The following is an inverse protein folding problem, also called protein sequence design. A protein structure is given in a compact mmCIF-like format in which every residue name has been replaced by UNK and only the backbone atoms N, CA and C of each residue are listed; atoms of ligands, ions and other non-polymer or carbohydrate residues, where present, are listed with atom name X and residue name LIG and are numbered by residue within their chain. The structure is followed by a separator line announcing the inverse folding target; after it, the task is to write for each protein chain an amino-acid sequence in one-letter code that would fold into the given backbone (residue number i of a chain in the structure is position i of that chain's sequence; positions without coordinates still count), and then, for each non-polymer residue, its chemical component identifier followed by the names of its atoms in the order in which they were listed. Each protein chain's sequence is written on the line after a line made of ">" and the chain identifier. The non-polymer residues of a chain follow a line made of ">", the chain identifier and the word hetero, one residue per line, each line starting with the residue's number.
data_IF_437477397962
#
_entry.id   IF_437477397962
#
_cell.length_a   1.000
_cell.length_b   1.000
_cell.length_c   1.000
_cell.angle_alpha   90.00
_cell.angle_beta   90.00
_cell.angle_gamma   90.00
#
_symmetry.space_group_name_H-M   'P 1'
#
loop_
_entity.id
_entity.type
_entity.pdbx_description
1 polymer ?
#
# COMPACT_ATOMS: atom_id res chain seq x y z
N UNK A 1 4.97 6.09 -10.62
CA UNK A 1 5.76 6.86 -10.03
C UNK A 1 5.86 6.66 -8.65
N UNK A 2 6.80 6.77 -8.16
CA UNK A 2 7.07 6.29 -5.98
C UNK A 2 6.88 7.50 -5.80
N UNK A 3 6.43 7.85 -4.46
CA UNK A 3 6.52 9.29 -3.64
C UNK A 3 7.14 8.35 -2.75
N UNK A 4 8.46 8.36 -1.84
CA UNK A 4 8.74 7.49 -0.72
C UNK A 4 8.16 8.55 0.49
N UNK A 5 7.41 8.16 1.40
CA UNK A 5 7.06 8.68 2.42
C UNK A 5 6.75 9.90 3.27
N UNK A 6 5.95 10.63 3.04
CA UNK A 6 5.19 11.64 3.35
C UNK A 6 5.72 12.47 4.74
N UNK A 7 6.63 11.51 6.05
CA UNK A 7 7.06 12.14 6.90
C UNK A 7 8.74 12.11 6.57
N UNK A 8 9.10 13.56 7.26
CA UNK A 8 10.59 13.74 7.90
C UNK A 8 11.53 12.88 8.36
N UNK A 9 10.81 12.01 8.84
CA UNK A 9 11.34 10.72 9.71
C UNK A 9 10.68 9.60 9.85
N UNK A 10 10.08 8.55 8.87
CA UNK A 10 9.40 7.49 8.98
C UNK A 10 9.73 6.41 9.87
N UNK A 11 8.35 5.92 10.69
CA UNK A 11 8.48 4.43 11.17
C UNK A 11 9.43 3.85 11.16
N UNK A 12 10.27 3.62 11.88
CA UNK A 12 11.01 2.08 11.56
C UNK A 12 10.16 1.02 10.58
N UNK A 13 8.76 0.90 10.76
CA UNK A 13 8.77 -0.54 9.86
C UNK A 13 8.31 0.48 8.14
N UNK A 14 8.12 2.02 8.26
CA UNK A 14 7.84 2.57 6.63
C UNK A 14 8.94 3.42 6.28
N UNK A 15 10.59 2.76 7.36
CA UNK A 15 11.83 3.23 6.25
C UNK A 15 11.94 3.10 4.96
N UNK A 16 11.31 2.02 4.06
CA UNK A 16 11.51 1.60 2.69
C UNK A 16 9.73 1.58 2.28
N UNK A 17 8.89 2.10 2.94
CA UNK A 17 7.68 1.98 2.67
C UNK A 17 7.89 3.00 0.82
N UNK A 18 7.26 2.31 0.17
CA UNK A 18 6.53 3.49 -1.60
C UNK A 18 5.36 3.36 -1.37
N UNK A 19 4.88 4.40 -1.86
CA UNK A 19 3.71 4.57 -1.99
C UNK A 19 3.25 4.70 -3.53
N UNK A 20 2.64 3.97 -4.05
CA UNK A 20 2.61 4.21 -6.12
C UNK A 20 1.32 4.26 -6.75
N UNK A 21 1.55 5.69 -7.36
CA UNK A 21 0.52 5.79 -8.35
C UNK A 21 0.89 5.43 -10.04
N UNK A 22 -0.48 5.56 -10.29
CA UNK A 22 -0.37 5.76 -12.13
C UNK A 22 -0.12 6.96 -12.52
N UNK A 23 0.68 7.31 -13.70
CA UNK A 23 1.08 8.27 -14.04
C UNK A 23 0.27 8.53 -16.17
N UNK A 24 -0.55 8.59 -16.28
CA UNK A 24 -1.11 8.68 -17.58
C UNK A 24 -0.28 9.41 -18.68
N UNK A 25 -1.49 10.35 -19.74
CA UNK A 25 -0.80 11.06 -20.62
C UNK A 25 -0.07 12.33 -20.39
N UNK A 26 1.24 13.01 -20.65
CA UNK A 26 1.42 13.77 -20.27
C UNK A 26 2.19 14.45 -19.05
N UNK A 27 2.87 13.10 -18.45
CA UNK A 27 2.77 12.98 -16.85
C UNK A 27 2.07 13.21 -15.97
N UNK A 28 0.87 13.83 -16.50
CA UNK A 28 -0.59 13.80 -15.52
C UNK A 28 -0.81 12.63 -14.38
N UNK A 29 -1.46 12.86 -13.03
CA UNK A 29 -1.72 11.42 -12.05
C UNK A 29 -3.15 11.90 -12.15
N UNK A 30 -3.82 12.59 -12.72
CA UNK A 30 -5.17 12.66 -12.71
C UNK A 30 -5.81 13.29 -14.05
N UNK A 31 -6.86 13.51 -13.97
CA UNK A 31 -8.17 14.18 -15.24
C UNK A 31 -8.14 15.54 -14.52
N UNK A 32 -7.42 16.34 -15.54
CA UNK A 32 -7.48 18.07 -14.76
C UNK A 32 -6.74 18.28 -13.98
N UNK A 33 -6.82 19.31 -13.48
CA UNK A 33 -5.31 20.30 -12.55
C UNK A 33 -5.71 19.99 -10.90
N UNK A 34 -7.01 20.09 -10.97
CA UNK A 34 -7.72 19.92 -9.37
C UNK A 34 -8.74 18.84 -9.28
N UNK A 35 -8.48 17.39 -9.17
CA UNK A 35 -9.67 16.50 -8.84
C UNK A 35 -10.05 16.55 -7.79
N UNK A 36 -11.40 16.63 -7.90
CA UNK A 36 -12.00 16.56 -6.74
C UNK A 36 -12.84 15.49 -5.96
N UNK A 37 -12.46 14.18 -7.07
CA UNK A 37 -12.89 12.94 -6.69
C UNK A 37 -12.05 11.50 -6.97
N UNK A 38 -11.98 10.94 -6.02
CA UNK A 38 -10.42 9.85 -6.15
C UNK A 38 -10.91 8.88 -7.69
N UNK A 39 -11.85 8.81 -7.89
CA UNK A 39 -12.26 8.49 -9.36
C UNK A 39 -11.85 9.47 -10.81
N UNK A 40 -11.26 10.70 -10.73
CA UNK A 40 -10.14 11.54 -11.70
C UNK A 40 -9.33 11.18 -11.15
N UNK A 41 -8.40 10.15 -10.49
CA UNK A 41 -6.87 9.55 -10.63
C UNK A 41 -6.67 8.29 -10.95
N UNK A 42 -5.79 8.12 -12.24
CA UNK A 42 -5.71 6.99 -13.20
C UNK A 42 -4.90 6.01 -12.03
N UNK A 43 -4.48 6.32 -10.73
CA UNK A 43 -4.41 4.85 -9.92
C UNK A 43 -5.63 4.32 -9.29
N UNK A 44 -6.97 5.26 -8.87
CA UNK A 44 -8.01 4.70 -7.92
C UNK A 44 -8.78 3.75 -8.73
N UNK A 45 -8.77 2.59 -8.46
CA UNK A 45 -9.50 1.71 -8.91
C UNK A 45 -8.50 0.44 -9.67
N UNK A 46 -7.31 0.62 -9.94
CA UNK A 46 -6.36 -0.50 -10.59
C UNK A 46 -6.74 -1.71 -9.68
N UNK A 47 -6.04 -2.35 -10.49
CA UNK A 47 -5.99 -3.78 -9.53
C UNK A 47 -4.87 -3.92 -8.82
N UNK A 48 -4.93 -4.51 -8.04
CA UNK A 48 -3.75 -4.76 -6.74
C UNK A 48 -3.11 -6.49 -6.42
N UNK A 49 -2.00 -6.57 -6.94
CA UNK A 49 -1.68 -8.12 -7.38
C UNK A 49 -0.93 -8.54 -6.20
N UNK A 50 -0.63 -9.54 -5.07
CA UNK A 50 0.23 -9.99 -4.26
C UNK A 50 1.55 -10.19 -4.89
N UNK A 51 2.56 -9.23 -4.30
CA UNK A 51 3.96 -9.46 -4.63
C UNK A 51 4.81 -10.73 -4.55
N UNK A 52 4.19 -11.15 -3.45
CA UNK A 52 4.43 -12.55 -2.37
C UNK A 52 3.76 -13.55 -2.87
N UNK A 53 4.26 -14.98 -2.49
CA UNK A 53 3.49 -16.37 -2.45
C UNK A 53 3.34 -16.09 -0.61
N UNK A 54 2.24 -16.48 -0.21
CA UNK A 54 2.24 -16.38 1.39
C UNK A 54 0.58 -16.90 2.39
N UNK A 55 0.78 -16.27 3.37
CA UNK A 55 -1.03 -16.37 3.78
C UNK A 55 -0.99 -14.88 4.21
N UNK A 56 -2.35 -14.86 4.21
CA UNK A 56 -2.97 -13.39 5.12
C UNK A 56 -3.15 -13.24 6.21
N UNK A 57 -2.25 -12.35 7.50
CA UNK A 57 -2.55 -12.30 8.23
C UNK A 57 -3.18 -11.50 9.14
N UNK A 58 -3.72 -10.12 8.15
CA UNK A 58 -4.34 -8.96 8.70
C UNK A 58 -5.41 -8.69 6.92
N UNK A 59 -6.46 -8.21 7.52
CA UNK A 59 -7.38 -7.97 6.22
C UNK A 59 -8.46 -6.84 7.08
N UNK A 60 -8.27 -5.44 6.59
CA UNK A 60 -9.07 -4.34 6.76
C UNK A 60 -10.11 -3.80 6.02
N UNK A 61 -11.16 -3.56 5.56
CA UNK A 61 -12.23 -3.10 4.74
C UNK A 61 -13.21 -2.30 4.98
N UNK A 62 -13.28 -1.39 6.17
CA UNK A 62 -14.57 -0.89 6.70
C UNK A 62 -13.81 0.70 6.46
N UNK A 63 -12.99 1.64 5.77
CA UNK A 63 -13.13 2.65 5.71
C UNK A 63 -13.09 3.29 4.57
N UNK A 64 -13.65 4.75 4.46
CA UNK A 64 -14.38 5.07 2.84
C UNK A 64 -13.29 5.82 2.45
N UNK A 65 -13.29 5.53 0.95
CA UNK A 65 -12.43 6.44 -0.07
C UNK A 65 -12.83 8.15 0.12
N UNK A 66 -11.99 8.27 0.68
CA UNK A 66 -12.24 10.43 0.31
C UNK A 66 -11.01 10.90 0.37
N UNK A 67 -10.60 12.02 -0.91
CA UNK A 67 -10.32 12.72 -0.48
C UNK A 67 -9.79 14.23 0.46
N UNK A 68 -10.70 13.72 1.51
CA UNK A 68 -11.34 15.20 2.66
C UNK A 68 -11.40 14.28 3.83
N UNK A 69 -10.74 12.83 3.94
CA UNK A 69 -10.64 12.14 4.99
C UNK A 69 -9.90 13.05 6.26
N UNK A 70 -8.88 13.83 5.64
CA UNK A 70 -8.63 14.69 7.35
C UNK A 70 -7.31 13.70 7.69
N UNK A 71 -6.52 14.33 8.32
CA UNK A 71 -5.62 13.56 9.22
C UNK A 71 -5.74 12.40 10.31
N UNK A 72 -5.40 11.62 10.04
CA UNK A 72 -5.83 10.43 11.50
C UNK A 72 -4.59 10.12 12.61
N UNK A 73 -5.57 10.32 13.74
CA UNK A 73 -4.77 10.38 14.85
C UNK A 73 -4.22 8.86 15.23
N UNK A 74 -5.26 7.89 15.07
CA UNK A 74 -5.21 6.51 14.94
C UNK A 74 -3.92 6.50 13.92
N UNK A 75 -2.94 5.39 13.69
CA UNK A 75 -2.24 4.67 13.03
C UNK A 75 -2.69 3.75 12.25
N UNK A 76 -3.79 3.01 12.54
CA UNK A 76 -4.02 1.92 12.05
C UNK A 76 -5.17 2.43 11.66
N UNK A 77 -5.93 3.82 11.61
CA UNK A 77 -6.55 4.60 10.63
C UNK A 77 -6.21 4.83 9.66
N UNK A 78 -4.81 5.64 9.77
CA UNK A 78 -3.67 5.92 8.78
C UNK A 78 -3.76 5.23 7.76
N UNK A 79 -3.78 3.88 8.33
CA UNK A 79 -3.03 2.68 6.86
C UNK A 79 -4.62 2.97 5.73
N UNK A 80 -5.57 3.27 6.51
CA UNK A 80 -7.03 2.67 6.17
C UNK A 80 -6.99 1.15 5.79
N UNK A 81 -7.74 0.76 4.62
CA UNK A 81 -7.97 -0.40 3.96
C UNK A 81 -6.33 -0.59 3.97
N UNK A 82 -6.15 -2.50 4.24
CA UNK A 82 -5.30 -3.11 4.27
C UNK A 82 -5.45 -4.43 4.37
N UNK A 83 -4.88 -4.88 3.67
CA UNK A 83 -3.54 -6.42 3.59
C UNK A 83 -2.64 -6.57 4.03
N UNK A 84 -2.57 -7.53 5.24
CA UNK A 84 -1.13 -8.40 5.39
C UNK A 84 -0.89 -9.42 4.88
N UNK A 85 0.33 -9.85 4.15
CA UNK A 85 0.51 -11.38 3.98
C UNK A 85 2.04 -11.48 4.35
N UNK A 86 1.94 -12.70 4.70
CA UNK A 86 3.17 -12.95 5.46
C UNK A 86 3.83 -14.49 5.04
N UNK A 87 5.11 -14.75 4.64
CA UNK A 87 5.62 -16.18 4.64
C UNK A 87 6.92 -16.06 5.98
N UNK A 88 8.08 -17.13 5.46
CA UNK A 88 8.92 -17.62 6.89
C UNK A 88 9.86 -16.32 6.61
N UNK A 89 10.07 -15.62 5.62
CA UNK A 89 11.33 -14.55 5.89
C UNK A 89 10.81 -12.98 5.93
N UNK A 90 9.44 -12.57 5.40
CA UNK A 90 9.27 -11.51 5.29
C UNK A 90 7.27 -11.17 5.59
N UNK A 91 7.20 -10.10 5.85
CA UNK A 91 5.74 -9.17 6.08
C UNK A 91 5.24 -8.26 5.42
N UNK A 92 4.40 -8.53 4.01
CA UNK A 92 3.92 -7.18 3.10
C UNK A 92 2.59 -6.88 3.97
N UNK A 93 2.57 -5.41 3.77
CA UNK A 93 1.42 -4.60 3.90
C UNK A 93 1.29 -3.68 2.68
N UNK A 94 -0.10 -3.88 2.38
CA UNK A 94 -0.83 -3.33 0.98
C UNK A 94 -1.94 -2.45 1.52
N UNK A 95 -1.49 -1.08 1.49
CA UNK A 95 -2.59 -0.14 2.58
C UNK A 95 -3.25 0.87 1.46
N UNK A 96 -4.03 1.44 2.06
CA UNK A 96 -4.92 2.61 1.59
C UNK A 96 -6.04 2.01 0.17
N UNK A 97 -5.91 0.76 0.69
CA UNK A 97 -7.11 -0.33 -0.55
C UNK A 97 -8.36 0.57 -0.75
N UNK A 98 -9.16 0.27 -2.06
CA UNK A 98 -10.49 0.74 -2.04
C UNK A 98 -11.57 0.05 -1.29
N UNK A 99 -12.29 0.41 -0.56
CA UNK A 99 -13.52 -0.02 0.02
C UNK A 99 -14.33 -1.25 -0.66
N UNK A 100 -14.58 -2.16 0.01
CA UNK A 100 -15.40 -3.30 -0.70
C UNK A 100 -14.74 -4.07 -2.06
N UNK A 101 -13.13 -3.57 -1.67
CA UNK A 101 -12.25 -4.08 -3.34
C UNK A 101 -11.28 -5.42 -3.21
N UNK A 102 -11.49 -5.80 -1.30
CA UNK A 102 -10.67 -7.00 -0.90
C UNK A 102 -11.54 -8.16 -1.18
N UNK A 103 -10.82 -9.11 -1.84
CA UNK A 103 -11.19 -10.59 -2.31
C UNK A 103 -10.77 -11.47 -1.53
N UNK A 104 -10.22 -11.03 -0.59
CA UNK A 104 -8.97 -12.42 -0.04
C UNK A 104 -9.80 -12.08 1.79
N UNK A 105 -9.37 -13.04 2.61
CA UNK A 105 -9.58 -13.33 3.74
C UNK A 105 -8.56 -13.89 5.00
N UNK A 106 -8.67 -13.43 6.26
CA UNK A 106 -7.77 -13.90 6.80
C UNK A 106 -7.20 -15.67 6.92
N UNK A 107 -6.23 -15.81 6.53
CA UNK A 107 -5.45 -17.48 7.15
C UNK A 107 -5.72 -17.62 5.10
N UNK A 108 -6.05 -17.19 3.83
CA UNK A 108 -6.12 -17.72 2.70
C UNK A 108 -4.49 -17.70 2.28
N UNK A 109 -4.55 -18.86 1.60
CA UNK A 109 -2.91 -18.62 1.01
C UNK A 109 -3.19 -18.25 -0.39
N UNK A 110 -2.11 -17.37 -0.27
CA UNK A 110 -2.07 -16.43 -2.09
C UNK A 110 -0.76 -16.43 -2.56
N UNK A 111 -0.92 -16.57 -4.01
CA UNK A 111 0.38 -16.71 -4.76
C UNK A 111 0.27 -15.48 -5.49
N UNK A 112 1.87 -14.99 -5.82
CA UNK A 112 2.78 -13.58 -6.12
C UNK A 112 1.96 -14.08 -7.66
N UNK A 113 1.13 -12.23 -8.45
CA UNK A 113 0.62 -12.36 -9.34
C UNK A 113 -0.80 -12.48 -8.91
N UNK A 114 -1.08 -12.96 -8.17
CA UNK A 114 -2.90 -13.08 -7.95
C UNK A 114 -3.81 -11.85 -7.61
N UNK A 115 -4.32 -11.69 -8.10
CA UNK A 115 -5.44 -10.43 -8.00
C UNK A 115 -5.83 -10.37 -6.58
N UNK A 116 -5.75 -9.79 -5.24
CA UNK A 116 -6.40 -9.64 -4.45
C UNK A 116 -7.21 -8.56 -3.82
N UNK A 117 -6.71 -6.90 -4.63
CA UNK A 117 -7.73 -6.25 -4.07
C UNK A 117 -7.98 -4.93 -4.88
N UNK A 118 -8.21 -3.92 -5.11
CA UNK A 118 -7.73 -2.92 -6.19
C UNK A 118 -7.26 -1.26 -4.89
N UNK A 119 -6.59 -0.12 -5.46
CA UNK A 119 -6.34 0.59 -5.15
C UNK A 119 -7.07 1.54 -4.69
N UNK A 120 -7.34 1.96 -3.84
CA UNK A 120 -7.97 3.10 -2.71
C UNK A 120 -7.78 4.77 -2.73
N UNK A 121 -8.51 5.47 -2.02
CA UNK A 121 -8.07 6.62 -1.21
C UNK A 121 -8.37 6.41 0.11
N UNK A 122 -8.32 5.30 0.82
CA UNK A 122 -8.77 5.13 2.20
C UNK A 122 -8.15 5.69 2.91
N UNK A 123 -7.98 5.94 4.48
CA UNK A 123 -6.90 6.04 5.61
C UNK A 123 -6.60 7.88 6.08
N UNK A 124 -5.06 8.00 5.90
CA UNK A 124 -4.68 9.41 6.00
C UNK A 124 -3.80 9.95 4.25
N UNK A 125 -4.86 9.91 3.54
CA UNK A 125 -3.96 10.26 2.18
C UNK A 125 -4.84 11.93 1.76
N UNK A 126 -4.21 12.05 1.11
CA UNK A 126 -4.75 13.03 0.14
C UNK A 126 -4.62 13.16 -1.59
N UNK A 127 -4.31 11.81 -1.86
CA UNK A 127 -4.29 11.07 -2.88
C UNK A 127 -4.65 9.84 -3.00
N UNK A 128 -4.99 9.13 -3.90
CA UNK A 128 -5.22 7.70 -4.60
C UNK A 128 -3.86 7.54 -4.45
N UNK A 129 -3.21 6.37 -3.85
CA UNK A 129 -1.80 5.55 -4.22
C UNK A 129 -2.03 3.98 -3.48
N UNK A 130 -0.97 3.29 -3.84
CA UNK A 130 -0.88 1.80 -3.24
C UNK A 130 0.32 2.26 -2.50
N UNK A 131 0.11 1.92 -1.31
CA UNK A 131 1.17 1.89 -0.16
C UNK A 131 1.59 0.77 -0.12
N UNK A 132 3.15 0.45 -0.26
CA UNK A 132 3.35 -0.92 0.20
C UNK A 132 4.45 -0.84 1.11
N UNK A 133 4.74 -1.87 2.21
CA UNK A 133 5.74 -1.94 3.20
C UNK A 133 6.36 -3.30 3.34
N UNK A 134 7.29 -3.81 3.36
CA UNK A 134 7.54 -5.18 3.82
C UNK A 134 8.72 -4.81 5.12
N UNK A 135 8.41 -5.66 6.02
CA UNK A 135 8.71 -6.39 7.35
C UNK A 135 9.14 -7.45 7.51
N UNK A 136 10.05 -7.27 8.24
CA UNK A 136 11.18 -8.76 9.09
C UNK A 136 9.35 -9.44 10.32
N UNK A 137 9.25 -10.32 9.69
CA UNK A 137 7.96 -11.00 10.37
C UNK A 137 8.43 -10.91 11.99
N UNK A 138 6.85 -10.82 13.20
CA UNK A 138 7.31 -11.57 14.23
C UNK A 138 7.57 -12.80 14.41
N UNK A 139 9.18 -12.72 14.96
CA UNK A 139 9.76 -13.77 15.40
C UNK A 139 9.56 -14.12 16.64
N UNK A 140 9.46 -13.14 17.55
CA UNK A 140 9.39 -12.93 18.69
C UNK A 140 8.12 -12.08 19.09
N UNK A 141 7.53 -12.92 20.29
CA UNK A 141 6.59 -12.22 20.71
C UNK A 141 6.07 -11.45 21.97
N UNK A 142 7.49 -10.68 22.26
CA UNK A 142 7.93 -9.31 22.31
C UNK A 142 7.36 -8.09 21.00
N UNK A 143 7.58 -8.55 19.99
CA UNK A 143 7.31 -7.64 18.78
C UNK A 143 5.71 -7.82 18.72
N UNK A 144 4.84 -7.44 19.67
CA UNK A 144 3.66 -7.27 20.22
C UNK A 144 2.62 -6.19 19.01
N UNK A 145 3.50 -5.13 18.27
CA UNK A 145 2.82 -4.06 17.26
C UNK A 145 3.60 -4.47 16.09
N UNK A 146 2.83 -4.11 15.27
CA UNK A 146 3.06 -3.96 13.87
C UNK A 146 4.16 -2.25 14.35
N UNK A 147 3.97 -1.58 14.73
CA UNK A 147 4.76 -0.56 14.73
C UNK A 147 6.60 -1.13 15.07
N UNK A 148 6.94 -1.90 16.22
CA UNK A 148 8.20 -2.31 16.47
C UNK A 148 9.17 -3.22 15.51
N UNK A 149 8.21 -3.56 13.92
CA UNK A 149 9.06 -4.14 12.91
C UNK A 149 9.75 -3.06 12.58
N UNK A 150 10.82 -3.95 11.98
CA UNK A 150 12.11 -3.64 11.10
C UNK A 150 11.56 -3.52 9.39
N UNK A 151 11.64 -2.20 9.02
CA UNK A 151 11.39 -1.99 7.42
C UNK A 151 12.45 -2.95 6.39
N UNK A 152 12.10 -3.66 5.77
CA UNK A 152 13.14 -3.94 4.85
C UNK A 152 13.39 -3.42 3.11
N UNK A 153 14.35 -3.43 2.73
CA UNK A 153 14.10 -2.94 1.19
C UNK A 153 13.75 -3.48 0.48
N UNK A 154 12.79 -3.57 -0.67
CA UNK A 154 12.27 -3.83 -1.71
C UNK A 154 12.58 -3.77 -2.71
N UNK A 155 13.19 -4.47 -3.72
CA UNK A 155 13.05 -4.67 -5.20
C UNK A 155 12.35 -4.55 -6.31
N UNK A 156 12.40 -3.85 -7.00
CA UNK A 156 11.27 -4.49 -8.19
C UNK A 156 11.88 -4.22 -9.46
N UNK A 157 11.92 -5.36 -10.18
CA UNK A 157 12.41 -5.47 -11.37
C UNK A 157 13.97 -5.34 -11.54
N UNK A 158 14.74 -6.03 -10.33
CA UNK A 158 16.22 -6.08 -9.88
C UNK A 158 16.61 -4.70 -9.52
N UNK A 159 15.86 -3.70 -9.15
CA UNK A 159 16.03 -2.35 -8.80
C UNK A 159 15.77 -1.36 -7.35
N UNK A 160 16.13 -1.26 -6.66
CA UNK A 160 16.02 -0.23 -5.15
C UNK A 160 15.41 0.96 -5.72
N UNK A 161 14.31 1.07 -5.94
CA UNK A 161 12.98 2.73 -5.96
C UNK A 161 13.56 3.75 -5.74
N UNK A 162 13.70 4.86 -5.79
CA UNK A 162 13.89 5.91 -5.26
C UNK A 162 12.13 6.88 -5.63
N UNK A 163 12.75 7.88 -4.83
CA UNK A 163 11.22 9.24 -5.17
C UNK A 163 11.47 9.68 -6.35
N UNK A 164 10.20 9.71 -7.42
CA UNK A 164 10.13 9.99 -8.18
C UNK A 164 10.56 8.87 -9.20
N UNK A 165 10.99 7.64 -9.01
CA UNK A 165 11.30 6.32 -10.32
C UNK A 165 10.23 6.32 -10.89
N UNK A 166 10.26 6.17 -12.53
CA UNK A 166 9.23 5.62 -12.54
C UNK A 166 9.28 4.16 -13.65
N UNK A 167 8.44 3.18 -13.11
CA UNK A 167 8.34 1.64 -13.73
C UNK A 167 7.26 1.35 -14.56
N UNK A 168 7.25 0.32 -15.47
CA UNK A 168 6.12 -0.09 -15.97
C UNK A 168 5.23 -1.11 -15.27
N UNK A 169 4.38 -1.41 -14.92
CA UNK A 169 3.80 -2.79 -14.87
C UNK A 169 3.89 -3.48 -15.35
N UNK A 170 4.57 -4.61 -15.14
CA UNK A 170 3.96 -5.88 -15.67
C UNK A 170 2.70 -6.40 -16.51
N UNK A 171 1.63 -6.90 -17.44
CA UNK A 171 0.50 -6.74 -17.25
C UNK A 171 0.47 -8.21 -17.25
#
# INVERSE_FOLDING_TARGET
>A
MINTTHHALPPVPQKYALDIIAIGEFGKRSVGFFPESPDEYYVFGKSVFSPIDGIVTAVVDQYVDSLSAGPKMDENEAYGNRIIIQNDSLEIMLAQLKQGSISVRLGDTIFSGQQIAAVGCSGDVSEPHLHIQATIPATDARVRQYWDRSGIPMQFNGRFLVKNDIFEASN
#
